data_IF_104247378539
#
_entry.id   IF_104247378539
#
_cell.length_a   1.000
_cell.length_b   1.000
_cell.length_c   1.000
_cell.angle_alpha   90.00
_cell.angle_beta   90.00
_cell.angle_gamma   90.00
#
_symmetry.space_group_name_H-M   'P 1'
#
loop_
_entity.id
_entity.type
_entity.pdbx_description
1 polymer ?
#
# COMPACT_ATOMS: atom_id res chain seq x y z
N UNK A 1 70.15 43.04 43.36
CA UNK A 1 70.11 43.70 44.41
C UNK A 1 71.86 43.52 44.91
N UNK A 2 72.46 44.42 45.37
CA UNK A 2 74.08 44.39 45.64
C UNK A 2 73.68 43.78 46.85
N UNK A 3 74.72 42.72 46.48
CA UNK A 3 75.28 41.63 47.75
C UNK A 3 75.94 41.97 48.44
N UNK A 4 76.09 42.38 49.68
CA UNK A 4 76.90 42.66 50.49
C UNK A 4 77.46 40.76 51.14
N UNK A 5 78.24 39.96 51.40
CA UNK A 5 78.65 38.68 52.05
C UNK A 5 78.34 39.06 53.52
N UNK A 6 77.64 37.95 54.01
CA UNK A 6 77.57 38.03 55.34
C UNK A 6 78.17 38.09 56.30
N UNK A 7 79.63 37.34 55.96
CA UNK A 7 80.77 37.31 57.34
C UNK A 7 81.21 38.79 56.66
N UNK A 8 81.12 39.78 55.70
CA UNK A 8 81.65 40.86 55.54
C UNK A 8 80.83 41.61 56.27
N UNK A 9 79.19 41.35 56.32
CA UNK A 9 78.38 42.01 57.22
C UNK A 9 78.62 41.96 58.83
N UNK A 10 78.57 40.75 59.54
CA UNK A 10 79.17 40.49 60.90
C UNK A 10 80.32 41.25 61.16
N UNK A 11 80.99 41.06 60.39
CA UNK A 11 82.71 41.87 61.14
C UNK A 11 82.69 43.56 61.39
N UNK A 12 81.01 43.99 60.85
CA UNK A 12 81.17 45.37 60.68
C UNK A 12 80.51 45.45 62.16
N UNK A 13 80.00 45.07 63.04
CA UNK A 13 79.35 44.90 64.24
C UNK A 13 79.45 43.76 65.36
N UNK A 14 80.90 43.87 65.05
CA UNK A 14 81.77 43.21 66.26
C UNK A 14 81.93 44.29 67.87
N UNK A 15 82.15 43.69 68.86
CA UNK A 15 82.26 44.68 70.46
C UNK A 15 83.17 45.73 70.51
N UNK A 16 82.65 47.28 70.18
CA UNK A 16 83.25 48.08 70.54
C UNK A 16 83.98 48.99 68.57
N UNK A 17 83.35 48.39 67.82
CA UNK A 17 82.86 48.72 66.41
C UNK A 17 81.51 48.86 66.42
N UNK A 18 81.88 50.54 65.16
CA UNK A 18 80.39 51.15 64.88
C UNK A 18 80.71 51.40 63.47
N UNK A 19 79.86 50.60 62.62
CA UNK A 19 79.30 50.87 60.90
C UNK A 19 79.60 52.12 60.80
N UNK A 20 79.95 52.13 60.22
CA UNK A 20 79.57 53.45 59.15
C UNK A 20 78.34 53.50 58.31
N UNK A 21 78.17 54.69 58.35
CA UNK A 21 76.65 54.80 56.97
C UNK A 21 76.67 54.15 55.77
N UNK A 22 77.57 54.12 55.35
CA UNK A 22 77.62 53.51 53.94
C UNK A 22 77.84 51.81 54.17
N UNK A 23 78.49 51.31 55.65
CA UNK A 23 78.22 49.94 55.71
C UNK A 23 76.73 49.51 56.44
N UNK A 24 76.16 50.55 57.14
CA UNK A 24 74.76 50.28 57.86
C UNK A 24 73.80 50.15 56.36
N UNK A 25 74.07 50.95 55.27
CA UNK A 25 72.55 50.73 54.03
C UNK A 25 73.48 49.67 53.32
N UNK A 26 74.77 49.48 53.40
CA UNK A 26 75.08 47.96 52.55
C UNK A 26 74.47 46.71 52.75
N UNK A 27 74.30 47.00 54.55
CA UNK A 27 73.65 45.95 54.76
C UNK A 27 71.69 45.30 54.85
N UNK A 28 71.33 46.81 54.82
CA UNK A 28 70.10 46.75 54.48
C UNK A 28 70.03 46.52 53.35
N UNK A 29 70.33 46.67 52.54
CA UNK A 29 70.45 46.77 50.28
C UNK A 29 70.94 45.02 50.40
N UNK A 30 70.93 44.33 51.59
CA UNK A 30 71.35 42.98 51.59
C UNK A 30 70.75 42.05 51.63
N UNK A 31 69.20 42.67 52.18
CA UNK A 31 68.09 41.86 52.84
C UNK A 31 67.31 42.43 52.44
N UNK A 32 66.00 41.70 51.41
CA UNK A 32 64.84 41.58 50.93
C UNK A 32 63.72 42.45 52.54
N UNK A 33 63.13 43.31 52.05
CA UNK A 33 62.03 43.57 52.63
C UNK A 33 60.65 42.83 52.54
N UNK A 34 59.95 42.73 53.40
CA UNK A 34 58.82 41.49 53.95
C UNK A 34 58.05 41.99 52.69
N UNK A 35 57.75 43.51 52.13
CA UNK A 35 56.45 43.74 50.94
C UNK A 35 57.13 43.33 49.88
N UNK A 36 58.25 43.05 49.44
CA UNK A 36 59.12 42.86 48.11
C UNK A 36 58.88 41.19 47.92
N UNK A 37 58.59 40.68 46.50
CA UNK A 37 58.22 39.42 46.18
C UNK A 37 59.59 39.01 46.07
N UNK A 38 59.11 37.76 46.39
CA UNK A 38 60.53 36.96 45.89
C UNK A 38 60.71 36.41 44.12
N UNK A 39 61.38 36.96 43.51
CA UNK A 39 61.44 36.45 41.76
C UNK A 39 61.38 34.73 42.13
N UNK A 40 60.66 34.17 41.04
CA UNK A 40 60.67 33.02 40.71
C UNK A 40 62.43 32.28 40.70
N UNK A 41 63.31 33.06 39.67
CA UNK A 41 64.67 32.39 39.57
C UNK A 41 65.41 32.25 40.62
N UNK A 42 65.13 33.54 41.79
CA UNK A 42 66.20 33.07 42.87
C UNK A 42 65.28 31.94 44.02
N UNK A 43 64.30 31.00 43.66
CA UNK A 43 63.81 30.07 44.38
C UNK A 43 64.84 28.69 44.09
N UNK A 44 65.36 28.01 44.30
CA UNK A 44 66.71 26.74 44.75
C UNK A 44 65.33 25.35 44.49
N UNK A 45 65.21 24.57 43.80
CA UNK A 45 64.95 23.71 43.91
C UNK A 45 63.46 23.73 43.59
N UNK A 46 62.72 24.88 43.03
CA UNK A 46 61.17 25.03 43.01
C UNK A 46 61.07 24.05 41.38
N UNK A 47 61.95 23.83 40.77
CA UNK A 47 61.64 22.83 39.48
C UNK A 47 61.44 21.40 39.59
N UNK A 48 62.48 21.30 41.23
CA UNK A 48 62.42 20.05 41.46
C UNK A 48 60.75 19.22 41.88
N UNK A 49 60.34 20.12 42.83
CA UNK A 49 58.87 20.08 43.16
C UNK A 49 58.07 19.53 42.00
N UNK A 50 58.25 20.23 40.80
CA UNK A 50 57.25 19.99 40.00
C UNK A 50 57.54 18.76 38.58
N UNK A 51 58.69 17.93 39.25
CA UNK A 51 59.44 16.67 38.61
C UNK A 51 58.54 15.41 39.20
N UNK A 52 57.46 15.53 40.16
CA UNK A 52 56.30 14.64 41.01
C UNK A 52 55.17 15.09 40.70
N UNK A 53 54.83 15.88 39.64
CA UNK A 53 53.32 16.28 39.57
C UNK A 53 53.04 15.68 38.23
N UNK A 54 52.88 14.98 37.40
CA UNK A 54 52.21 14.48 36.37
C UNK A 54 51.82 15.57 35.89
N UNK A 55 52.71 15.60 34.01
CA UNK A 55 52.21 16.98 33.39
C UNK A 55 50.77 16.49 32.40
N UNK A 56 50.47 17.74 32.23
CA UNK A 56 49.00 17.14 31.37
C UNK A 56 49.23 16.09 30.52
N UNK A 57 50.23 16.21 29.80
CA UNK A 57 50.60 14.59 28.96
C UNK A 57 50.17 13.06 29.57
N UNK A 58 51.13 13.13 30.49
CA UNK A 58 50.95 11.64 31.46
C UNK A 58 49.67 11.97 31.91
N UNK A 59 48.97 12.69 32.26
CA UNK A 59 47.28 12.68 32.57
C UNK A 59 46.33 11.83 31.45
N UNK A 60 46.63 12.62 30.48
CA UNK A 60 46.00 12.22 28.68
C UNK A 60 46.78 10.59 28.34
N UNK A 61 48.11 10.13 28.79
CA UNK A 61 48.14 9.00 28.45
C UNK A 61 47.59 7.92 29.14
N UNK A 62 47.04 7.80 30.40
CA UNK A 62 45.95 7.24 31.61
C UNK A 62 44.42 7.03 31.13
N UNK A 63 44.38 7.61 30.03
CA UNK A 63 42.52 7.42 29.33
C UNK A 63 42.39 6.65 28.69
N UNK A 64 41.73 5.39 28.98
CA UNK A 64 41.46 4.56 27.88
C UNK A 64 40.37 4.42 26.48
N UNK A 65 41.07 4.28 25.48
CA UNK A 65 40.15 3.89 24.83
C UNK A 65 39.09 4.77 24.16
N UNK A 66 39.57 5.26 22.64
CA UNK A 66 38.49 5.51 21.75
C UNK A 66 38.63 6.46 20.22
N UNK A 67 39.09 6.33 19.30
CA UNK A 67 38.64 6.50 17.63
C UNK A 67 38.19 8.13 17.41
N UNK A 68 39.23 8.71 16.74
CA UNK A 68 39.51 9.43 15.97
C UNK A 68 38.97 11.07 15.95
N UNK A 69 38.64 11.28 17.18
CA UNK A 69 38.78 12.90 17.52
C UNK A 69 39.74 13.25 17.93
N UNK A 70 41.33 12.45 18.60
CA UNK A 70 42.04 12.92 18.92
C UNK A 70 43.22 13.78 17.83
N UNK A 71 43.50 13.34 16.78
CA UNK A 71 44.18 13.22 15.59
C UNK A 71 44.02 14.69 15.01
N UNK A 72 42.63 15.07 14.61
CA UNK A 72 41.89 16.16 14.14
C UNK A 72 41.96 17.43 15.34
N UNK A 73 41.89 17.31 16.18
CA UNK A 73 41.75 18.19 17.54
C UNK A 73 43.46 18.13 17.64
N UNK A 74 44.14 17.46 17.54
CA UNK A 74 45.89 17.36 17.97
C UNK A 74 46.15 18.29 17.06
N UNK A 75 46.04 18.09 15.65
CA UNK A 75 46.54 18.75 14.30
C UNK A 75 45.94 20.42 14.47
N UNK A 76 44.83 20.78 15.00
CA UNK A 76 43.75 21.82 14.54
C UNK A 76 44.68 22.76 16.66
N UNK A 77 44.45 22.14 17.29
CA UNK A 77 45.18 22.82 18.35
C UNK A 77 46.82 22.96 18.02
N UNK A 78 47.33 22.28 17.71
CA UNK A 78 48.88 22.29 17.38
C UNK A 78 49.14 23.43 16.21
N UNK A 79 48.48 23.92 15.14
CA UNK A 79 48.16 24.92 14.19
C UNK A 79 47.92 25.78 15.44
N UNK A 80 47.02 26.25 15.82
CA UNK A 80 46.08 27.30 16.94
C UNK A 80 47.56 28.14 17.73
N UNK A 81 48.15 27.18 18.57
CA UNK A 81 49.47 27.28 19.05
C UNK A 81 50.53 27.81 18.41
N UNK A 82 50.66 27.37 16.99
CA UNK A 82 51.83 27.53 15.72
C UNK A 82 51.44 29.25 15.51
N UNK A 83 50.82 29.65 15.15
CA UNK A 83 50.11 30.68 14.53
C UNK A 83 49.93 31.53 15.65
N UNK A 84 49.67 31.61 17.39
CA UNK A 84 49.92 32.29 18.14
C UNK A 84 51.36 32.70 18.44
N UNK A 85 52.38 31.69 18.53
CA UNK A 85 53.75 31.73 18.06
C UNK A 85 54.52 32.82 17.39
N UNK A 86 53.52 32.59 16.24
CA UNK A 86 54.43 33.45 14.31
C UNK A 86 53.40 34.85 14.91
N UNK A 87 52.47 34.91 15.45
CA UNK A 87 51.67 36.28 15.29
C UNK A 87 52.53 37.28 15.99
N UNK A 88 53.22 37.10 16.46
CA UNK A 88 53.67 38.26 17.29
C UNK A 88 55.38 38.37 17.38
N UNK A 89 55.80 37.91 16.41
CA UNK A 89 57.15 38.40 15.44
C UNK A 89 57.72 38.95 14.85
N UNK A 90 58.11 40.01 14.75
CA UNK A 90 58.93 40.21 13.64
C UNK A 90 59.67 39.82 12.42
N UNK A 91 60.28 39.83 11.27
CA UNK A 91 61.30 39.62 10.42
C UNK A 91 62.58 38.89 11.35
N UNK A 92 63.34 40.13 12.24
CA UNK A 92 64.17 39.12 12.75
C UNK A 92 64.14 39.12 13.89
N UNK A 93 63.00 38.24 15.08
CA UNK A 93 63.12 38.05 16.21
C UNK A 93 63.16 36.82 16.18
N UNK A 94 64.41 36.10 17.22
CA UNK A 94 64.80 34.95 17.08
C UNK A 94 64.08 34.07 18.21
N UNK A 95 63.61 33.39 17.84
CA UNK A 95 62.52 31.98 18.15
C UNK A 95 63.24 31.55 19.56
N UNK A 96 62.41 31.53 20.74
CA UNK A 96 63.48 31.22 22.04
C UNK A 96 63.64 29.48 22.32
N UNK A 97 64.32 29.02 22.76
CA UNK A 97 64.84 28.03 23.04
C UNK A 97 63.11 27.24 23.33
N UNK A 98 62.47 27.64 24.01
CA UNK A 98 61.55 26.73 24.62
C UNK A 98 60.60 26.72 23.00
N UNK A 99 60.28 27.52 22.68
CA UNK A 99 59.31 27.68 21.36
C UNK A 99 60.01 26.66 20.39
N UNK A 100 61.32 26.19 20.22
CA UNK A 100 62.04 25.94 19.05
C UNK A 100 61.41 24.56 19.74
N UNK A 101 62.10 23.98 21.09
CA UNK A 101 61.58 22.63 21.56
C UNK A 101 59.97 22.10 21.47
N UNK A 102 59.20 23.00 21.12
CA UNK A 102 57.93 22.89 21.23
C UNK A 102 57.64 22.15 19.69
N UNK A 103 57.93 23.08 18.83
CA UNK A 103 57.99 23.03 17.60
C UNK A 103 58.47 21.74 16.88
N UNK A 104 59.79 21.44 18.06
CA UNK A 104 60.42 20.01 17.40
C UNK A 104 59.35 18.96 17.72
N UNK A 105 59.10 18.93 19.32
CA UNK A 105 58.08 17.80 19.44
C UNK A 105 56.95 17.62 18.39
N UNK A 106 56.40 19.14 18.02
CA UNK A 106 55.19 19.13 17.11
C UNK A 106 55.72 18.05 15.46
N UNK A 107 56.53 18.78 15.46
CA UNK A 107 57.06 18.07 14.04
C UNK A 107 57.41 16.74 14.06
N UNK A 108 58.03 16.38 15.44
CA UNK A 108 58.03 14.70 15.30
C UNK A 108 56.73 13.98 15.65
N UNK A 109 55.89 14.82 16.26
CA UNK A 109 54.87 13.90 16.36
C UNK A 109 54.32 13.60 14.70
N UNK A 110 54.36 14.67 14.03
CA UNK A 110 53.70 14.89 12.71
C UNK A 110 54.65 13.97 12.11
N UNK A 111 55.95 13.37 12.00
CA UNK A 111 56.72 12.51 11.66
C UNK A 111 56.27 11.67 11.93
N UNK A 112 55.93 10.93 13.32
CA UNK A 112 55.68 9.54 13.53
C UNK A 112 54.01 9.21 13.22
N UNK A 113 52.98 10.39 12.85
CA UNK A 113 51.83 9.92 12.28
C UNK A 113 51.53 9.92 10.21
N UNK A 114 52.97 10.20 9.92
CA UNK A 114 53.13 10.75 8.02
C UNK A 114 54.03 9.20 8.06
N UNK A 115 54.84 8.91 8.91
CA UNK A 115 55.75 7.51 8.86
C UNK A 115 54.90 7.10 8.48
N UNK A 116 55.11 5.63 6.94
CA UNK A 116 54.74 4.72 6.55
C UNK A 116 55.84 3.32 6.30
N UNK A 117 55.40 2.28 6.94
CA UNK A 117 56.07 1.03 6.81
C UNK A 117 55.79 -0.13 5.43
N UNK A 118 54.98 0.74 4.60
CA UNK A 118 54.75 0.50 3.21
C UNK A 118 55.74 1.54 2.37
N UNK A 119 56.59 1.31 1.46
CA UNK A 119 57.03 1.99 0.63
C UNK A 119 56.52 2.61 -0.78
N UNK A 120 55.04 2.03 -1.02
CA UNK A 120 54.56 2.43 -2.12
C UNK A 120 53.47 3.51 -1.33
N UNK A 121 53.60 3.99 -0.34
CA UNK A 121 52.47 4.91 0.35
C UNK A 121 52.89 5.66 1.71
N UNK A 122 54.16 5.96 1.34
CA UNK A 122 55.51 6.37 2.29
C UNK A 122 54.93 8.11 2.24
N UNK A 123 54.55 8.53 1.54
CA UNK A 123 53.75 9.96 1.37
C UNK A 123 52.02 9.95 1.23
N UNK A 124 51.66 11.06 1.64
CA UNK A 124 50.48 11.13 1.56
C UNK A 124 49.80 11.51 0.24
N UNK A 125 50.84 11.95 -1.14
CA UNK A 125 50.31 12.05 -2.35
C UNK A 125 50.20 10.70 -2.92
N UNK A 126 50.93 9.46 -2.54
CA UNK A 126 51.14 7.98 -2.79
C UNK A 126 49.95 7.62 -2.63
N UNK A 127 49.36 7.99 -1.30
CA UNK A 127 48.09 7.56 -0.54
C UNK A 127 46.96 7.81 -1.23
N UNK A 128 46.93 8.94 -1.88
CA UNK A 128 45.38 10.00 -2.39
C UNK A 128 45.69 9.35 -3.93
N UNK A 129 46.53 8.81 -4.53
CA UNK A 129 46.80 8.34 -5.72
C UNK A 129 46.41 7.03 -5.75
N UNK A 130 46.81 6.01 -5.13
CA UNK A 130 46.29 4.71 -4.83
C UNK A 130 44.72 4.77 -4.75
N UNK A 131 44.38 5.65 -3.98
CA UNK A 131 42.71 5.86 -3.60
C UNK A 131 42.13 6.20 -4.87
N UNK A 132 42.12 7.19 -5.50
CA UNK A 132 41.94 7.20 -7.33
C UNK A 132 42.21 6.14 -8.06
N UNK A 133 43.37 5.65 -8.08
CA UNK A 133 43.26 4.37 -8.60
C UNK A 133 42.50 3.32 -8.17
N UNK A 134 42.28 3.00 -6.87
CA UNK A 134 41.19 2.32 -6.39
C UNK A 134 39.64 2.69 -6.84
N UNK A 135 39.48 4.08 -6.86
CA UNK A 135 38.19 4.42 -7.05
C UNK A 135 37.66 4.27 -8.38
N UNK A 136 38.97 4.82 -9.48
CA UNK A 136 38.90 4.26 -11.13
C UNK A 136 38.47 2.53 -11.04
N UNK A 137 39.39 1.73 -10.52
CA UNK A 137 39.26 0.17 -11.19
C UNK A 137 37.47 0.12 -10.41
N UNK A 138 37.25 0.27 -9.24
CA UNK A 138 36.03 -0.04 -8.73
C UNK A 138 34.65 0.51 -9.75
N UNK A 139 35.10 1.49 -10.62
CA UNK A 139 34.00 2.07 -11.29
C UNK A 139 33.53 1.12 -13.04
N UNK A 140 35.00 0.57 -13.04
CA UNK A 140 35.55 -0.15 -14.75
C UNK A 140 34.75 -1.29 -14.21
N UNK A 141 34.85 -2.18 -12.68
CA UNK A 141 34.30 -3.40 -12.67
C UNK A 141 32.86 -3.43 -11.94
N UNK A 142 32.38 -2.06 -11.44
CA UNK A 142 30.90 -2.47 -11.01
C UNK A 142 30.41 -1.12 -11.68
N UNK A 143 28.76 -1.55 -12.13
CA UNK A 143 27.50 -0.45 -13.26
C UNK A 143 25.98 -0.68 -12.06
N UNK A 144 25.38 0.51 -12.28
CA UNK A 144 24.50 0.94 -11.81
C UNK A 144 23.08 0.81 -12.26
N UNK A 145 23.33 0.11 -13.85
CA UNK A 145 22.29 -0.15 -14.62
C UNK A 145 22.45 -0.86 -15.79
N UNK A 146 21.12 -1.36 -16.31
CA UNK A 146 21.10 -2.57 -17.27
C UNK A 146 21.46 -2.26 -18.76
N UNK A 147 21.78 -0.85 -19.03
CA UNK A 147 21.94 -0.33 -19.88
C UNK A 147 23.91 -0.41 -20.53
N UNK A 148 24.16 -0.05 -19.49
CA UNK A 148 25.81 0.00 -20.04
C UNK A 148 26.55 -0.90 -19.05
N UNK A 149 27.50 -1.51 -19.73
CA UNK A 149 28.32 -3.57 -19.28
C UNK A 149 29.28 -3.79 -20.32
N UNK A 150 29.55 -4.94 -19.99
CA UNK A 150 30.21 -5.83 -20.85
C UNK A 150 29.98 -7.03 -19.94
N UNK A 151 31.03 -8.38 -20.51
CA UNK A 151 31.48 -9.64 -19.97
C UNK A 151 31.73 -9.47 -18.21
N UNK A 152 33.23 -7.92 -18.58
CA UNK A 152 33.57 -7.80 -17.19
C UNK A 152 33.23 -7.32 -16.02
N UNK A 153 32.17 -6.69 -16.52
CA UNK A 153 31.13 -5.56 -15.48
C UNK A 153 30.18 -6.46 -14.97
N UNK A 154 29.77 -6.39 -13.22
CA UNK A 154 29.22 -6.52 -12.31
C UNK A 154 27.89 -5.63 -12.28
N UNK A 155 26.60 -6.70 -12.06
CA UNK A 155 25.46 -5.31 -11.50
C UNK A 155 25.75 -4.97 -9.84
N UNK A 156 25.72 -3.81 -9.57
CA UNK A 156 25.19 -3.57 -8.06
C UNK A 156 24.12 -4.42 -7.58
N UNK A 157 24.74 -4.61 -6.37
CA UNK A 157 23.64 -5.92 -5.47
C UNK A 157 22.40 -5.26 -5.61
N UNK A 158 22.03 -3.50 -5.52
CA UNK A 158 20.74 -3.16 -5.26
C UNK A 158 20.28 -2.97 -6.78
N UNK A 159 20.94 -3.15 -7.36
CA UNK A 159 20.34 -3.40 -8.76
C UNK A 159 20.02 -4.73 -9.55
N UNK A 160 20.41 -5.30 -9.03
CA UNK A 160 20.39 -7.03 -8.93
C UNK A 160 19.03 -7.37 -7.76
N UNK A 161 19.03 -6.55 -6.77
CA UNK A 161 17.85 -7.02 -5.94
C UNK A 161 16.36 -6.47 -6.69
N UNK A 162 16.57 -5.37 -7.11
CA UNK A 162 15.26 -4.84 -8.47
C UNK A 162 14.72 -5.74 -9.64
N UNK A 163 16.11 -6.27 -10.19
CA UNK A 163 15.97 -6.88 -11.53
C UNK A 163 15.23 -8.58 -10.96
N UNK A 164 16.08 -8.75 -9.56
CA UNK A 164 15.31 -10.01 -8.92
C UNK A 164 13.51 -9.77 -9.03
N UNK A 165 13.36 -8.68 -8.52
CA UNK A 165 12.05 -8.71 -7.70
C UNK A 165 11.18 -8.74 -9.14
N UNK A 166 11.63 -8.08 -10.38
CA UNK A 166 10.60 -8.26 -11.47
C UNK A 166 10.71 -9.27 -12.46
N UNK A 167 11.88 -10.07 -12.21
CA UNK A 167 11.87 -11.47 -12.51
C UNK A 167 10.71 -12.09 -12.05
N UNK A 168 11.11 -12.62 -10.86
CA UNK A 168 10.02 -12.81 -9.74
C UNK A 168 8.19 -12.64 -10.47
N UNK A 169 8.52 -11.54 -10.12
CA UNK A 169 6.48 -11.02 -10.77
C UNK A 169 6.54 -11.06 -12.28
N UNK A 170 7.35 -10.95 -12.81
CA UNK A 170 7.10 -11.83 -14.57
C UNK A 170 6.81 -13.24 -14.31
N UNK A 171 7.44 -14.09 -13.77
CA UNK A 171 7.54 -15.61 -13.49
C UNK A 171 6.31 -16.08 -13.02
N UNK A 172 5.47 -15.09 -12.16
CA UNK A 172 4.51 -15.58 -11.48
C UNK A 172 2.73 -15.24 -12.12
N UNK A 173 3.38 -14.35 -13.58
CA UNK A 173 2.42 -13.92 -14.66
C UNK A 173 2.81 -14.65 -16.23
N UNK A 174 3.63 -15.96 -16.31
CA UNK A 174 3.95 -16.68 -17.00
C UNK A 174 3.01 -17.20 -16.86
N UNK A 175 1.88 -17.99 -17.92
CA UNK A 175 1.22 -18.91 -18.07
C UNK A 175 2.02 -20.41 -17.71
N UNK A 176 1.75 -21.59 -16.66
CA UNK A 176 2.20 -22.61 -16.84
C UNK A 176 2.52 -23.06 -18.18
N UNK A 177 3.52 -22.95 -18.52
CA UNK A 177 3.60 -24.21 -19.94
C UNK A 177 3.77 -25.62 -19.50
N UNK A 178 2.66 -26.01 -19.75
CA UNK A 178 2.71 -27.73 -19.61
C UNK A 178 3.22 -28.40 -21.03
N UNK A 179 4.24 -29.19 -20.93
CA UNK A 179 4.79 -30.16 -21.96
C UNK A 179 4.02 -30.86 -22.35
N UNK A 180 3.45 -31.51 -21.74
CA UNK A 180 1.85 -32.67 -22.19
C UNK A 180 0.45 -32.48 -21.62
N UNK A 181 -0.40 -32.71 -22.60
CA UNK A 181 -1.76 -32.94 -21.50
C UNK A 181 -1.80 -34.60 -21.72
N UNK A 182 -2.18 -34.60 -20.01
CA UNK A 182 -2.13 -36.23 -19.85
C UNK A 182 -3.67 -36.45 -19.99
N UNK A 183 -4.44 -37.00 -20.34
CA UNK A 183 -5.85 -37.54 -20.16
C UNK A 183 -6.02 -38.65 -19.06
N UNK A 184 -6.72 -38.07 -18.02
CA UNK A 184 -6.66 -39.36 -16.67
C UNK A 184 -8.20 -39.87 -17.20
N UNK A 185 -8.47 -41.25 -16.90
CA UNK A 185 -9.67 -42.18 -17.25
C UNK A 185 -10.50 -41.93 -15.95
N UNK A 186 -10.68 -41.32 -15.21
CA UNK A 186 -11.09 -41.04 -13.85
C UNK A 186 -11.73 -39.83 -13.97
N UNK A 187 -12.71 -39.66 -12.30
CA UNK A 187 -12.70 -38.16 -12.04
C UNK A 187 -11.34 -37.53 -10.90
N UNK A 188 -10.64 -38.47 -10.92
CA UNK A 188 -9.46 -38.36 -10.09
C UNK A 188 -8.16 -38.64 -10.78
N UNK A 189 -6.70 -37.63 -11.00
CA UNK A 189 -5.40 -38.52 -11.52
C UNK A 189 -5.14 -39.63 -10.99
N UNK A 190 -5.55 -39.50 -9.36
CA UNK A 190 -4.68 -40.12 -8.09
C UNK A 190 -4.99 -41.91 -8.89
N UNK A 191 -5.94 -42.19 -9.98
CA UNK A 191 -6.11 -43.98 -9.99
C UNK A 191 -5.83 -44.39 -11.33
N UNK A 192 -5.64 -43.33 -12.92
CA UNK A 192 -5.06 -44.09 -13.68
C UNK A 192 -4.55 -42.77 -14.70
N UNK A 193 -3.42 -43.11 -15.49
CA UNK A 193 -3.00 -42.51 -16.35
C UNK A 193 -2.93 -43.17 -18.00
N UNK A 194 -4.26 -43.45 -19.07
CA UNK A 194 -4.40 -43.81 -20.08
C UNK A 194 -4.69 -42.59 -21.03
N UNK A 195 -3.15 -42.78 -22.45
CA UNK A 195 -3.58 -41.49 -23.45
C UNK A 195 -4.55 -41.90 -24.21
N UNK A 196 -5.62 -40.98 -24.70
CA UNK A 196 -6.20 -41.46 -25.70
C UNK A 196 -7.11 -42.73 -25.34
N UNK A 197 -8.26 -42.08 -25.55
CA UNK A 197 -9.38 -43.60 -26.06
C UNK A 197 -9.59 -44.41 -27.04
N UNK A 198 -9.17 -44.04 -28.13
CA UNK A 198 -9.36 -44.51 -29.58
C UNK A 198 -8.10 -44.64 -29.29
N UNK A 199 -6.42 -44.52 -28.78
CA UNK A 199 -5.29 -45.67 -28.93
C UNK A 199 -4.87 -46.13 -27.80
N UNK A 200 -5.04 -46.52 -26.59
CA UNK A 200 -4.64 -46.34 -25.14
C UNK A 200 -3.37 -47.00 -25.73
N UNK A 201 -2.00 -46.66 -25.04
CA UNK A 201 -1.00 -46.84 -24.66
C UNK A 201 -1.17 -48.52 -24.13
N UNK A 202 -0.59 -49.75 -24.58
CA UNK A 202 -0.83 -50.25 -23.87
C UNK A 202 0.18 -50.84 -22.31
N UNK A 203 0.89 -49.78 -22.40
CA UNK A 203 1.41 -49.62 -21.03
C UNK A 203 1.20 -48.48 -20.47
N UNK A 204 0.84 -48.48 -19.09
CA UNK A 204 0.92 -47.42 -18.05
C UNK A 204 2.11 -46.88 -18.25
N UNK A 205 2.80 -45.38 -18.70
CA UNK A 205 3.91 -44.81 -17.90
C UNK A 205 3.92 -44.01 -16.32
N UNK A 206 4.31 -44.76 -15.54
CA UNK A 206 4.29 -43.98 -14.09
C UNK A 206 4.82 -42.48 -14.01
N UNK A 207 5.90 -42.67 -14.72
CA UNK A 207 6.62 -41.51 -14.91
C UNK A 207 6.30 -40.14 -14.71
N UNK A 208 5.36 -39.97 -16.04
CA UNK A 208 3.97 -38.99 -15.97
C UNK A 208 2.82 -38.58 -15.20
N UNK A 209 2.91 -39.37 -13.81
CA UNK A 209 2.08 -39.25 -12.73
C UNK A 209 2.11 -38.10 -11.84
N UNK A 210 4.09 -37.67 -11.68
CA UNK A 210 4.53 -37.28 -10.49
C UNK A 210 5.19 -36.00 -11.52
N UNK A 211 4.96 -35.87 -12.69
CA UNK A 211 5.48 -34.93 -13.42
C UNK A 211 4.69 -33.81 -12.94
N UNK A 212 5.84 -32.18 -12.74
CA UNK A 212 4.96 -31.15 -12.32
C UNK A 212 4.78 -29.77 -13.90
N UNK A 213 5.45 -30.63 -15.19
CA UNK A 213 5.11 -29.90 -16.28
C UNK A 213 3.90 -30.63 -16.79
N UNK A 214 3.25 -31.55 -16.30
CA UNK A 214 1.64 -31.71 -17.01
C UNK A 214 1.05 -31.40 -16.96
N UNK A 215 -0.39 -31.17 -17.62
CA UNK A 215 -1.78 -30.73 -17.17
C UNK A 215 -2.76 -31.73 -17.42
N UNK A 216 -3.40 -32.36 -15.96
CA UNK A 216 -4.36 -33.60 -15.99
C UNK A 216 -5.40 -33.32 -16.10
N UNK A 217 -5.84 -33.67 -17.10
CA UNK A 217 -7.64 -33.47 -17.49
C UNK A 217 -8.54 -34.66 -17.34
N UNK A 218 -9.37 -34.54 -16.43
CA UNK A 218 -10.40 -35.37 -16.32
C UNK A 218 -11.58 -35.65 -17.19
N UNK A 219 -12.12 -36.63 -16.77
CA UNK A 219 -13.58 -36.75 -17.78
C UNK A 219 -14.57 -35.84 -17.96
N UNK A 220 -14.54 -34.87 -16.36
CA UNK A 220 -15.30 -34.44 -16.09
C UNK A 220 -14.42 -32.79 -16.53
N UNK A 221 -13.86 -32.76 -17.19
CA UNK A 221 -13.01 -31.70 -17.90
C UNK A 221 -12.74 -30.46 -16.39
N UNK A 222 -12.68 -31.16 -15.16
CA UNK A 222 -11.70 -30.47 -14.33
C UNK A 222 -9.95 -30.71 -14.38
N UNK A 223 -9.23 -30.14 -14.45
CA UNK A 223 -8.13 -30.05 -14.28
C UNK A 223 -7.09 -30.09 -13.82
N UNK A 224 -5.79 -30.59 -13.42
CA UNK A 224 -5.13 -30.36 -12.05
C UNK A 224 -3.97 -30.65 -12.39
N UNK A 225 -2.57 -29.95 -11.60
CA UNK A 225 -0.78 -30.18 -11.45
C UNK A 225 -0.82 -30.98 -10.40
N UNK A 226 0.17 -31.60 -10.79
CA UNK A 226 0.94 -32.24 -9.29
C UNK A 226 2.14 -31.51 -8.76
N UNK A 227 1.58 -31.59 -7.65
CA UNK A 227 2.56 -30.76 -6.35
C UNK A 227 3.77 -31.72 -6.03
N UNK A 228 4.75 -31.44 -6.07
CA UNK A 228 6.09 -32.62 -5.61
C UNK A 228 6.20 -31.95 -4.47
N UNK A 229 5.49 -30.69 -3.55
CA UNK A 229 5.94 -31.10 -2.12
C UNK A 229 5.03 -31.47 -1.59
N UNK A 230 3.97 -31.36 -1.73
CA UNK A 230 2.86 -32.21 -0.66
C UNK A 230 2.29 -33.10 -1.27
N UNK A 231 2.95 -34.09 -2.55
CA UNK A 231 2.90 -35.21 -3.47
C UNK A 231 1.38 -35.32 -3.45
N UNK A 232 0.79 -34.37 -3.79
CA UNK A 232 -0.54 -34.17 -4.64
C UNK A 232 -1.29 -33.70 -5.84
N UNK A 233 -2.86 -33.33 -6.05
CA UNK A 233 -2.93 -33.04 -7.30
C UNK A 233 -4.02 -31.35 -6.66
N UNK A 234 -3.25 -30.62 -7.17
CA UNK A 234 -4.05 -29.26 -6.90
C UNK A 234 -4.92 -29.38 -8.15
N UNK A 235 -6.01 -28.61 -8.12
CA UNK A 235 -6.69 -28.50 -9.00
C UNK A 235 -6.62 -26.79 -9.90
N UNK A 236 -6.75 -27.18 -10.92
CA UNK A 236 -6.56 -26.12 -11.81
C UNK A 236 -7.88 -25.26 -12.67
N UNK A 237 -8.50 -24.56 -11.47
CA UNK A 237 -9.67 -23.56 -12.28
C UNK A 237 -9.97 -23.05 -13.46
N UNK A 238 -10.60 -23.32 -14.15
CA UNK A 238 -10.32 -22.58 -15.66
C UNK A 238 -12.15 -21.90 -15.24
N UNK A 239 -11.85 -21.06 -14.66
CA UNK A 239 -13.35 -20.63 -13.95
C UNK A 239 -13.62 -19.56 -15.55
N UNK A 240 -14.65 -20.37 -16.28
CA UNK A 240 -15.54 -19.37 -16.97
C UNK A 240 -16.23 -18.03 -16.52
N UNK A 241 -15.73 -17.00 -16.30
CA UNK A 241 -16.00 -15.63 -15.63
C UNK A 241 -17.66 -16.00 -15.43
N UNK A 242 -18.23 -15.92 -14.19
CA UNK A 242 -19.08 -14.40 -14.00
C UNK A 242 -20.61 -14.92 -14.36
N UNK A 243 -21.02 -16.03 -15.28
CA UNK A 243 -22.41 -16.32 -15.48
C UNK A 243 -23.87 -16.32 -14.41
N UNK A 244 -24.40 -15.49 -14.15
CA UNK A 244 -25.56 -15.73 -13.11
C UNK A 244 -26.73 -16.81 -13.50
N UNK A 245 -27.14 -17.12 -14.95
CA UNK A 245 -27.27 -17.80 -15.51
C UNK A 245 -27.37 -19.69 -15.42
N UNK A 246 -28.26 -20.34 -14.95
CA UNK A 246 -28.10 -21.97 -14.67
C UNK A 246 -29.06 -22.69 -15.59
N UNK A 247 -28.23 -23.77 -15.75
CA UNK A 247 -29.53 -24.79 -15.85
C UNK A 247 -30.58 -24.97 -15.02
N UNK A 248 -32.18 -25.21 -15.74
CA UNK A 248 -33.38 -25.01 -14.38
C UNK A 248 -32.97 -26.35 -13.53
N UNK A 249 -32.84 -26.21 -12.18
CA UNK A 249 -32.90 -27.06 -11.00
C UNK A 249 -31.39 -27.51 -10.48
N UNK A 250 -30.14 -26.87 -10.99
CA UNK A 250 -29.15 -27.43 -10.89
C UNK A 250 -27.89 -26.19 -10.55
N UNK A 251 -27.20 -25.84 -10.17
CA UNK A 251 -26.00 -25.54 -9.89
C UNK A 251 -24.78 -25.06 -11.15
N UNK A 252 -25.41 -26.15 -12.14
CA UNK A 252 -24.41 -25.91 -13.66
C UNK A 252 -24.40 -24.52 -14.14
N UNK A 253 -24.11 -23.45 -14.62
CA UNK A 253 -23.63 -22.98 -16.01
C UNK A 253 -24.79 -23.39 -16.86
N UNK A 254 -25.32 -22.46 -17.41
CA UNK A 254 -25.70 -22.57 -18.61
C UNK A 254 -25.73 -22.63 -20.03
N UNK A 255 -24.45 -21.53 -19.61
CA UNK A 255 -23.77 -21.42 -20.97
C UNK A 255 -23.90 -21.11 -22.25
N UNK A 256 -23.61 -22.04 -23.66
CA UNK A 256 -24.46 -21.76 -24.76
C UNK A 256 -25.70 -23.00 -24.88
N UNK A 257 -26.46 -23.29 -24.04
CA UNK A 257 -27.94 -24.21 -23.82
C UNK A 257 -28.56 -23.01 -25.15
N UNK A 258 -29.32 -23.90 -25.82
CA UNK A 258 -30.58 -23.42 -26.44
C UNK A 258 -31.93 -24.03 -26.51
N UNK A 259 -32.17 -24.81 -25.49
CA UNK A 259 -32.92 -26.08 -25.59
C UNK A 259 -33.37 -26.62 -24.41
N UNK A 260 -32.86 -26.52 -23.30
CA UNK A 260 -33.63 -26.38 -21.83
C UNK A 260 -33.98 -25.56 -21.47
N UNK A 261 -34.24 -25.92 -20.58
CA UNK A 261 -34.72 -24.56 -19.09
C UNK A 261 -33.54 -24.04 -18.69
N UNK A 262 -33.71 -22.78 -18.30
CA UNK A 262 -32.48 -21.91 -17.87
C UNK A 262 -33.09 -21.07 -16.69
N UNK A 263 -32.60 -20.99 -15.69
CA UNK A 263 -32.35 -20.10 -14.36
C UNK A 263 -31.90 -18.94 -13.58
N UNK A 264 -32.02 -17.96 -13.73
CA UNK A 264 -31.49 -17.32 -12.46
C UNK A 264 -31.79 -17.06 -11.00
N UNK A 265 -30.97 -17.20 -9.95
CA UNK A 265 -31.30 -16.80 -8.85
C UNK A 265 -31.54 -15.17 -9.04
N UNK A 266 -32.69 -14.60 -8.30
CA UNK A 266 -32.59 -13.56 -8.65
C UNK A 266 -33.60 -12.79 -9.66
N UNK A 267 -33.64 -11.38 -9.63
CA UNK A 267 -34.60 -10.36 -10.07
C UNK A 267 -34.10 -10.43 -11.18
N UNK A 268 -35.29 -10.97 -12.77
CA UNK A 268 -35.51 -10.67 -14.02
C UNK A 268 -35.61 -9.44 -14.37
N UNK A 269 -34.46 -8.53 -15.07
CA UNK A 269 -34.86 -7.23 -15.56
C UNK A 269 -34.85 -7.50 -17.26
N UNK A 270 -35.69 -6.80 -17.64
CA UNK A 270 -36.34 -6.19 -19.24
C UNK A 270 -36.56 -5.48 -19.58
N UNK A 271 -35.65 -4.98 -20.43
CA UNK A 271 -35.29 -3.17 -20.48
C UNK A 271 -34.31 -2.30 -20.20
N UNK A 272 -33.83 -1.51 -20.41
CA UNK A 272 -32.68 -0.58 -20.05
C UNK A 272 -32.90 0.43 -19.04
N UNK A 273 -33.76 0.44 -18.28
CA UNK A 273 -33.90 1.05 -17.02
C UNK A 273 -33.74 0.69 -15.58
N UNK A 274 -32.80 1.28 -14.80
CA UNK A 274 -32.08 0.89 -13.71
C UNK A 274 -33.03 1.06 -12.42
N UNK A 275 -34.16 0.10 -12.32
CA UNK A 275 -34.78 0.07 -11.25
C UNK A 275 -35.19 -1.56 -10.87
N UNK A 276 -35.24 -1.76 -9.16
CA UNK A 276 -35.15 -3.21 -8.92
C UNK A 276 -36.35 -4.04 -9.06
N UNK A 277 -37.40 -3.86 -9.51
CA UNK A 277 -38.76 -4.51 -9.46
C UNK A 277 -39.46 -4.39 -10.85
N UNK A 278 -39.24 -4.68 -11.97
CA UNK A 278 -39.89 -5.15 -12.78
C UNK A 278 -39.80 -6.34 -13.40
N UNK A 279 -40.39 -6.94 -12.55
CA UNK A 279 -40.85 -8.64 -13.29
C UNK A 279 -42.01 -8.36 -13.15
N UNK A 280 -42.39 -8.37 -14.43
CA UNK A 280 -44.38 -8.37 -14.58
C UNK A 280 -44.53 -9.89 -13.88
N UNK A 281 -45.05 -9.82 -12.80
CA UNK A 281 -46.02 -11.08 -12.37
C UNK A 281 -47.02 -11.22 -13.01
N UNK A 282 -47.12 -13.14 -12.87
CA UNK A 282 -48.50 -12.99 -13.72
C UNK A 282 -49.48 -12.32 -12.74
N UNK A 283 -49.81 -12.30 -12.16
CA UNK A 283 -50.61 -11.55 -11.47
C UNK A 283 -50.87 -10.08 -11.94
N UNK A 284 -49.98 -9.59 -12.53
CA UNK A 284 -49.90 -7.95 -12.96
C UNK A 284 -50.35 -8.14 -14.39
N UNK A 285 -50.34 -8.64 -14.88
CA UNK A 285 -50.90 -9.78 -16.38
C UNK A 285 -52.15 -9.69 -16.56
N UNK A 286 -52.64 -10.41 -15.48
CA UNK A 286 -54.31 -10.99 -15.67
C UNK A 286 -54.89 -9.88 -15.01
N UNK A 287 -54.69 -8.59 -14.53
CA UNK A 287 -55.17 -7.58 -13.77
C UNK A 287 -55.70 -6.60 -15.45
N UNK A 288 -54.82 -7.01 -15.77
CA UNK A 288 -55.30 -5.47 -17.29
C UNK A 288 -56.08 -6.33 -18.14
N UNK A 289 -57.21 -4.82 -17.88
CA UNK A 289 -58.45 -4.59 -18.32
C UNK A 289 -58.61 -5.35 -19.58
N UNK A 290 -59.23 -6.18 -20.00
CA UNK A 290 -59.57 -6.61 -21.47
C UNK A 290 -60.12 -5.90 -22.01
N UNK A 291 -59.90 -4.79 -23.23
CA UNK A 291 -60.53 -3.46 -23.94
C UNK A 291 -60.61 -4.55 -25.41
N UNK A 292 -60.69 -5.47 -25.53
CA UNK A 292 -60.44 -5.73 -26.84
C UNK A 292 -61.45 -6.60 -27.26
N UNK A 293 -62.25 -7.54 -26.03
CA UNK A 293 -63.36 -8.27 -26.24
C UNK A 293 -64.45 -8.13 -25.68
N UNK A 294 -65.60 -8.36 -26.82
CA UNK A 294 -67.07 -8.66 -26.43
C UNK A 294 -67.69 -9.36 -25.28
N UNK A 295 -68.19 -8.91 -24.39
CA UNK A 295 -69.47 -9.72 -23.97
C UNK A 295 -70.55 -9.89 -23.97
N UNK A 296 -70.67 -11.34 -24.59
CA UNK A 296 -72.43 -11.57 -24.81
C UNK A 296 -73.20 -12.18 -23.93
N UNK A 297 -74.47 -11.82 -23.44
CA UNK A 297 -75.37 -11.81 -22.69
C UNK A 297 -76.56 -12.20 -23.23
N UNK A 298 -77.11 -13.86 -23.36
CA UNK A 298 -78.33 -14.17 -23.49
C UNK A 298 -79.57 -14.61 -22.80
N UNK A 299 -79.15 -14.21 -21.64
CA UNK A 299 -79.91 -14.54 -20.34
C UNK A 299 -80.06 -13.67 -19.13
N UNK A 300 -81.06 -13.06 -18.04
CA UNK A 300 -81.15 -12.40 -16.63
C UNK A 300 -79.67 -12.81 -16.18
N UNK A 301 -79.02 -11.29 -15.46
CA UNK A 301 -77.91 -11.22 -14.87
C UNK A 301 -77.74 -10.18 -14.46
N UNK A 302 -76.70 -9.89 -13.72
CA UNK A 302 -76.29 -9.34 -12.71
C UNK A 302 -75.43 -8.09 -13.80
N UNK A 303 -74.93 -6.64 -13.61
CA UNK A 303 -73.67 -6.23 -14.14
C UNK A 303 -72.54 -6.68 -13.54
N UNK A 304 -71.34 -7.05 -13.96
CA UNK A 304 -69.85 -7.61 -13.51
C UNK A 304 -69.49 -6.91 -13.27
N UNK A 305 -68.17 -6.30 -12.58
CA UNK A 305 -67.22 -5.75 -12.24
C UNK A 305 -66.20 -6.32 -13.09
N UNK A 306 -66.35 -7.30 -14.24
CA UNK A 306 -65.50 -7.90 -15.31
C UNK A 306 -66.06 -6.87 -16.64
N UNK A 307 -66.66 -6.39 -16.37
CA UNK A 307 -67.80 -5.56 -17.89
C UNK A 307 -66.63 -4.21 -18.18
N UNK A 308 -66.07 -4.07 -16.85
CA UNK A 308 -65.68 -2.43 -17.20
C UNK A 308 -64.88 -2.12 -18.16
N UNK A 309 -64.85 -1.39 -19.49
CA UNK A 309 -64.26 -0.94 -20.32
C UNK A 309 -64.77 -1.83 -21.71
N UNK A 310 -65.43 -2.93 -21.11
CA UNK A 310 -65.37 -4.10 -22.46
C UNK A 310 -66.78 -3.42 -23.02
N UNK A 311 -67.52 -4.13 -24.08
CA UNK A 311 -68.70 -3.81 -24.88
C UNK A 311 -69.76 -5.21 -24.56
N UNK A 312 -70.49 -4.79 -24.11
CA UNK A 312 -72.11 -5.79 -23.80
C UNK A 312 -72.58 -5.53 -24.92
N UNK A 313 -72.80 -7.14 -25.63
CA UNK A 313 -73.74 -7.12 -26.13
C UNK A 313 -75.04 -8.07 -26.04
N UNK A 314 -76.28 -7.49 -26.06
CA UNK A 314 -77.79 -8.18 -25.29
C UNK A 314 -77.60 -8.83 -26.42
N UNK A 315 -78.09 -10.03 -26.47
CA UNK A 315 -78.18 -11.05 -27.74
C UNK A 315 -79.67 -11.66 -27.65
N UNK A 316 -80.51 -11.87 -26.02
CA UNK A 316 -81.67 -11.92 -25.64
C UNK A 316 -82.36 -11.21 -24.82
N UNK A 317 -83.69 -11.22 -25.19
CA UNK A 317 -84.45 -10.65 -23.72
C UNK A 317 -84.33 -10.86 -22.62
N UNK A 318 -83.98 -9.92 -21.50
CA UNK A 318 -83.40 -10.10 -20.26
C UNK A 318 -83.43 -8.87 -19.24
N UNK A 319 -83.26 -9.11 -18.20
CA UNK A 319 -83.40 -7.86 -16.92
C UNK A 319 -81.70 -8.17 -16.64
N UNK A 320 -81.74 -6.73 -17.01
CA UNK A 320 -80.02 -6.93 -16.03
C UNK A 320 -80.53 -6.02 -15.04
N UNK A 321 -79.77 -6.44 -13.64
CA UNK A 321 -79.54 -6.24 -11.99
C UNK A 321 -78.34 -5.63 -11.97
N UNK A 322 -78.31 -4.21 -11.61
CA UNK A 322 -77.02 -3.52 -10.61
C UNK A 322 -76.87 -4.15 -9.48
N UNK A 323 -76.63 -4.80 -9.14
CA UNK A 323 -76.19 -5.63 -8.25
C UNK A 323 -75.58 -4.75 -6.74
N UNK A 324 -75.48 -4.81 -5.03
CA UNK A 324 -75.26 -3.91 -4.33
C UNK A 324 -74.10 -3.76 -3.89
N UNK A 325 -73.26 -4.42 -4.49
CA UNK A 325 -71.49 -3.84 -4.91
C UNK A 325 -71.29 -4.21 -6.40
N UNK A 326 -70.45 -2.60 -6.43
CA UNK A 326 -69.52 -2.63 -8.04
C UNK A 326 -68.42 -1.90 -7.28
N UNK A 327 -67.43 -1.97 -8.31
CA UNK A 327 -66.11 -1.10 -8.64
C UNK A 327 -66.05 0.75 -8.58
N UNK A 328 -65.15 1.21 -8.22
CA UNK A 328 -65.44 2.54 -8.48
C UNK A 328 -65.04 3.04 -10.13
N UNK A 329 -65.75 4.19 -10.39
CA UNK A 329 -65.88 4.24 -11.88
C UNK A 329 -65.92 3.41 -12.95
N UNK A 330 -67.02 2.26 -12.40
CA UNK A 330 -67.16 0.97 -13.18
C UNK A 330 -68.16 2.02 -14.57
N UNK A 331 -67.94 1.42 -15.92
CA UNK A 331 -68.66 1.73 -16.51
C UNK A 331 -68.25 0.92 -18.21
N UNK A 332 -69.30 0.94 -19.07
CA UNK A 332 -69.40 -0.06 -20.13
C UNK A 332 -70.23 0.12 -21.73
N UNK A 333 -69.90 -0.01 -22.64
CA UNK A 333 -70.85 0.25 -23.59
C UNK A 333 -71.75 -0.60 -23.77
N UNK A 334 -72.93 -0.85 -24.18
CA UNK A 334 -73.51 -2.05 -24.44
C UNK A 334 -74.40 -1.26 -26.12
N UNK A 335 -74.72 -2.78 -26.51
CA UNK A 335 -75.60 -2.87 -27.90
C UNK A 335 -76.42 -4.09 -27.35
N UNK A 336 -77.77 -3.51 -27.84
CA UNK A 336 -79.08 -4.41 -28.50
C UNK A 336 -78.96 -5.13 -29.54
N UNK A 337 -79.03 -6.42 -29.99
CA UNK A 337 -79.08 -6.95 -31.16
C UNK A 337 -80.91 -6.43 -31.88
N UNK A 338 -80.61 -7.67 -32.87
CA UNK A 338 -82.42 -6.98 -33.27
C UNK A 338 -83.36 -7.89 -32.53
N UNK A 339 -84.34 -7.23 -32.33
CA UNK A 339 -86.18 -8.54 -31.51
C UNK A 339 -85.23 -8.56 -29.97
N UNK A 340 -84.14 -7.63 -29.88
CA UNK A 340 -83.70 -7.78 -28.27
C UNK A 340 -83.94 -6.75 -27.50
N UNK A 341 -85.06 -6.68 -26.43
CA UNK A 341 -85.34 -5.80 -25.61
C UNK A 341 -84.67 -5.66 -23.96
N UNK A 342 -84.01 -4.90 -23.05
CA UNK A 342 -83.59 -4.84 -22.16
C UNK A 342 -84.08 -4.34 -20.88
N UNK A 343 -84.58 -4.76 -19.37
CA UNK A 343 -84.96 -3.95 -18.63
C UNK A 343 -84.15 -4.38 -17.66
N UNK A 344 -84.06 -3.30 -16.55
CA UNK A 344 -82.86 -2.43 -15.74
C UNK A 344 -83.64 -2.44 -14.49
N UNK A 345 -82.79 -3.23 -13.73
CA UNK A 345 -83.39 -3.43 -12.32
C UNK A 345 -82.01 -2.90 -11.43
N UNK A 346 -82.08 -2.14 -10.38
CA UNK A 346 -81.66 -1.96 -9.44
C UNK A 346 -81.53 -1.72 -7.97
N UNK A 347 -80.24 -2.49 -7.08
CA UNK A 347 -80.75 -2.96 -6.04
C UNK A 347 -79.45 -1.92 -5.21
N UNK A 348 -80.39 -1.74 -3.89
CA UNK A 348 -80.18 -0.67 -3.17
C UNK A 348 -78.30 -1.43 -2.72
N UNK A 349 -77.25 -0.78 -2.06
CA UNK A 349 -77.55 0.63 -1.87
C UNK A 349 -77.41 2.07 -3.26
N UNK A 350 -77.24 1.30 -4.03
CA UNK A 350 -77.62 2.22 -5.84
C UNK A 350 -78.66 2.76 -6.19
N UNK A 351 -78.81 4.16 -6.55
CA UNK A 351 -79.88 4.31 -7.03
C UNK A 351 -79.88 4.97 -8.66
N UNK A 352 -80.55 5.04 -9.62
CA UNK A 352 -80.62 5.43 -10.42
C UNK A 352 -80.47 6.94 -10.40
N UNK A 353 -79.93 8.07 -11.57
CA UNK A 353 -79.74 9.17 -11.80
C UNK A 353 -80.95 9.30 -12.39
N UNK A 354 -81.95 9.07 -13.60
CA UNK A 354 -82.68 8.98 -13.77
C UNK A 354 -83.34 7.39 -14.05
N UNK A 355 -84.85 7.22 -13.65
CA UNK A 355 -85.47 6.29 -14.07
C UNK A 355 -85.42 5.47 -15.26
N UNK A 356 -84.77 4.39 -15.80
CA UNK A 356 -84.99 4.13 -17.64
C UNK A 356 -85.98 3.69 -17.58
N UNK A 357 -85.95 3.96 -18.90
CA UNK A 357 -87.05 2.76 -19.65
C UNK A 357 -86.55 1.56 -19.88
N UNK A 358 -87.08 0.43 -20.69
CA UNK A 358 -86.78 -0.59 -20.81
C UNK A 358 -85.87 -0.16 -22.44
N UNK A 359 -84.58 -0.44 -22.72
CA UNK A 359 -83.88 -0.61 -23.66
C UNK A 359 -84.34 -0.95 -24.95
N UNK A 360 -84.64 -0.70 -26.19
CA UNK A 360 -85.28 -0.84 -27.38
C UNK A 360 -84.29 -1.64 -28.25
N UNK A 361 -84.72 -2.11 -29.37
CA UNK A 361 -83.36 -3.49 -29.73
C UNK A 361 -82.39 -2.05 -30.80
N UNK A 362 -81.51 -3.37 -31.42
CA UNK A 362 -80.41 -1.97 -32.00
C UNK A 362 -80.40 -1.00 -31.23
N UNK A 363 -80.21 -0.92 -29.82
CA UNK A 363 -79.66 0.59 -29.65
C UNK A 363 -78.44 0.49 -28.89
N UNK A 364 -77.19 1.28 -29.01
CA UNK A 364 -76.18 1.25 -27.84
C UNK A 364 -76.28 2.43 -27.01
N UNK A 365 -75.98 2.01 -25.63
CA UNK A 365 -75.97 2.55 -24.70
C UNK A 365 -75.00 2.88 -23.81
N UNK A 366 -74.61 3.34 -22.73
CA UNK A 366 -73.65 3.38 -21.63
C UNK A 366 -73.89 3.39 -20.16
N UNK A 367 -73.39 2.78 -19.61
CA UNK A 367 -73.89 2.26 -18.33
C UNK A 367 -72.93 2.29 -17.44
N UNK A 368 -72.84 3.67 -16.46
CA UNK A 368 -71.56 3.86 -15.97
C UNK A 368 -72.43 4.40 -14.40
N UNK A 369 -71.40 3.79 -13.18
CA UNK A 369 -71.28 4.09 -11.92
C UNK A 369 -70.42 5.48 -11.94
N UNK A 370 -70.75 6.71 -11.40
CA UNK A 370 -70.29 7.90 -11.05
C UNK A 370 -69.30 7.77 -9.80
N UNK A 371 -67.68 7.83 -10.48
CA UNK A 371 -66.78 7.85 -9.24
C UNK A 371 -66.76 6.69 -8.35
N UNK A 372 -66.85 6.87 -6.88
CA UNK A 372 -67.37 6.24 -5.59
C UNK A 372 -68.88 6.13 -5.28
N UNK A 373 -69.41 6.93 -5.92
CA UNK A 373 -71.03 7.70 -5.31
C UNK A 373 -71.33 6.09 -5.93
N UNK A 374 -73.09 6.27 -4.78
CA UNK A 374 -73.98 5.30 -5.16
C UNK A 374 -75.07 5.21 -6.67
N UNK A 375 -74.55 6.77 -7.59
CA UNK A 375 -75.48 6.88 -8.35
C UNK A 375 -75.24 6.38 -10.07
N UNK A 376 -75.68 5.69 -10.36
CA UNK A 376 -75.74 4.74 -11.94
C UNK A 376 -76.51 5.65 -12.49
N UNK A 377 -75.61 5.93 -13.76
CA UNK A 377 -76.16 6.88 -14.95
C UNK A 377 -76.34 5.63 -16.19
N UNK A 378 -77.60 5.54 -16.70
CA UNK A 378 -77.93 4.63 -17.94
C UNK A 378 -78.25 5.81 -19.11
N UNK A 379 -77.34 5.74 -19.87
CA UNK A 379 -78.14 6.54 -21.34
C UNK A 379 -77.96 5.84 -22.47
N UNK A 380 -78.76 6.26 -23.58
CA UNK A 380 -78.89 5.23 -24.73
C UNK A 380 -80.47 5.84 -25.62
#
# INVERSE_FOLDING_TARGET
MAVTALDTIKNWFKTHLKPTQAQFWAMLDSFRHKSEKVPVADIEGLDSLFVGIPGMAEVNSKLPHGGYTGNAQILATSIETLNGLVTDLQEDDVLTAGQITTLQGQITAINTLLTSDNINLDTVQEIVDAIETVQTSLSTILVNDLTTGGTTKALTAEMGKTLKGLVDSLSAKIPKDYSKVVYVNANTPTTATIFDTNNPPVTNDNSLKSDVNNLYIGLDTSSWVYNATTFTYDAETITSKASTFYLYGTNKDAGNNKNNEIERSGAVGVGTATKPNHAVTKAQHDLKQDKDNQVEVSANSNVLNAWHGQTVLFAANCTITVPSTLNNSLGFVFRTLAGVTVTWAITAPFTWETTPSTTPEKTVGHFMRRGSTNTIILDF
#
